data_IF_638444651578
#
_entry.id   IF_638444651578
#
_cell.length_a   1.000
_cell.length_b   1.000
_cell.length_c   1.000
_cell.angle_alpha   90.00
_cell.angle_beta   90.00
_cell.angle_gamma   90.00
#
_symmetry.space_group_name_H-M   'P 1'
#
loop_
_entity.id
_entity.type
_entity.pdbx_description
1 polymer ?
#
# COMPACT_ATOMS: atom_id res chain seq x y z
N UNK A 1 -28.35 -9.38 7.89
CA UNK A 1 -27.22 -9.41 8.63
C UNK A 1 -26.79 -10.59 8.77
N UNK A 2 -25.51 -11.30 8.41
CA UNK A 2 -25.51 -12.45 7.96
C UNK A 2 -24.23 -12.93 8.98
N UNK A 3 -24.86 -14.33 10.12
CA UNK A 3 -24.45 -14.59 10.98
C UNK A 3 -23.78 -15.40 10.99
N UNK A 4 -22.82 -15.91 9.70
CA UNK A 4 -22.29 -17.40 9.31
C UNK A 4 -20.83 -17.13 9.69
N UNK A 5 -20.37 -15.84 10.28
CA UNK A 5 -18.86 -15.35 10.35
C UNK A 5 -18.98 -14.39 11.93
N UNK A 6 -19.46 -14.34 13.07
CA UNK A 6 -19.73 -13.66 13.98
C UNK A 6 -18.42 -14.42 14.93
N UNK A 7 -17.76 -15.64 14.64
CA UNK A 7 -16.67 -15.97 15.05
C UNK A 7 -15.01 -16.64 14.26
N UNK A 8 -15.07 -15.42 13.61
CA UNK A 8 -14.17 -15.80 12.82
C UNK A 8 -12.51 -16.25 13.13
N UNK A 9 -11.86 -17.12 13.86
CA UNK A 9 -10.57 -16.92 13.81
C UNK A 9 -9.63 -17.71 12.79
N UNK A 10 -9.74 -16.87 11.54
CA UNK A 10 -8.70 -17.07 10.80
C UNK A 10 -8.13 -15.92 11.15
N UNK A 11 -6.78 -16.09 11.08
CA UNK A 11 -5.73 -15.17 11.34
C UNK A 11 -4.95 -14.63 9.67
N UNK A 12 -4.89 -15.40 8.41
CA UNK A 12 -4.68 -15.19 7.70
C UNK A 12 -5.45 -15.85 6.44
N UNK A 13 -5.66 -15.17 5.75
CA UNK A 13 -6.32 -15.50 4.71
C UNK A 13 -5.81 -15.16 3.34
N UNK A 14 -5.28 -16.41 2.52
CA UNK A 14 -5.03 -16.35 1.21
C UNK A 14 -5.55 -17.37 0.08
N UNK A 15 -5.85 -16.43 -0.87
CA UNK A 15 -6.78 -16.61 -2.22
C UNK A 15 -6.15 -16.81 -2.96
N UNK A 16 -5.54 -17.90 -3.78
CA UNK A 16 -5.14 -18.09 -5.20
C UNK A 16 -6.04 -18.01 -6.59
N UNK A 17 -5.44 -17.53 -7.90
CA UNK A 17 -6.13 -17.43 -9.06
C UNK A 17 -7.46 -17.89 -8.96
N UNK A 18 -7.41 -18.96 -8.53
CA UNK A 18 -9.17 -19.66 -8.97
C UNK A 18 -9.96 -19.15 -8.23
N UNK A 19 -10.13 -18.34 -7.17
CA UNK A 19 -11.15 -17.43 -6.74
C UNK A 19 -11.42 -16.16 -7.32
N UNK A 20 -11.03 -15.12 -7.62
CA UNK A 20 -11.35 -14.07 -8.68
C UNK A 20 -12.24 -14.67 -9.84
N UNK A 21 -11.62 -15.66 -10.81
CA UNK A 21 -12.34 -16.28 -12.32
C UNK A 21 -13.42 -16.63 -12.05
N UNK A 22 -13.89 -17.18 -11.02
CA UNK A 22 -15.63 -18.02 -11.16
C UNK A 22 -16.43 -16.99 -10.56
N UNK A 23 -16.57 -15.81 -10.09
CA UNK A 23 -17.97 -15.57 -9.21
C UNK A 23 -17.99 -14.34 -10.01
N UNK A 24 -18.46 -14.25 -11.27
CA UNK A 24 -18.57 -13.06 -12.14
C UNK A 24 -19.53 -11.99 -11.49
N UNK A 25 -20.55 -12.46 -10.69
CA UNK A 25 -21.71 -11.56 -10.49
C UNK A 25 -21.37 -11.20 -8.61
N UNK A 26 -20.80 -11.55 -8.05
CA UNK A 26 -20.19 -11.09 -6.36
C UNK A 26 -19.03 -11.55 -6.14
N UNK A 27 -17.89 -11.17 -6.58
CA UNK A 27 -16.86 -11.63 -5.92
C UNK A 27 -16.21 -11.76 -4.88
N UNK A 28 -16.74 -11.38 -3.83
CA UNK A 28 -16.61 -10.80 -2.56
C UNK A 28 -17.56 -11.49 -1.50
N UNK A 29 -18.51 -12.04 -2.38
CA UNK A 29 -20.07 -12.53 -1.33
C UNK A 29 -19.84 -13.02 0.33
N UNK A 30 -19.02 -14.03 0.37
CA UNK A 30 -18.19 -14.47 1.94
C UNK A 30 -17.38 -13.51 2.68
N UNK A 31 -16.55 -13.14 1.57
CA UNK A 31 -15.32 -12.60 2.05
C UNK A 31 -15.88 -11.15 2.25
N UNK A 32 -17.06 -10.18 2.07
CA UNK A 32 -17.29 -9.29 2.78
C UNK A 32 -18.10 -9.76 3.98
N UNK A 33 -18.17 -10.33 4.03
CA UNK A 33 -19.07 -10.42 5.59
C UNK A 33 -17.53 -10.73 6.34
N UNK A 34 -16.79 -11.81 6.14
CA UNK A 34 -15.47 -11.43 7.09
C UNK A 34 -14.68 -10.29 7.23
N UNK A 35 -14.66 -9.43 5.94
CA UNK A 35 -14.06 -8.67 6.26
C UNK A 35 -15.23 -7.32 7.11
N UNK A 36 -16.13 -7.06 6.97
CA UNK A 36 -17.23 -6.41 7.91
C UNK A 36 -17.33 -6.59 9.19
N UNK A 37 -17.29 -8.09 9.87
CA UNK A 37 -17.13 -8.40 10.78
C UNK A 37 -16.50 -7.96 11.88
N UNK A 38 -16.77 -7.53 12.81
CA UNK A 38 -15.91 -6.80 14.14
C UNK A 38 -15.26 -7.79 14.85
N UNK A 39 -16.04 -8.75 14.74
CA UNK A 39 -15.20 -10.28 15.80
C UNK A 39 -13.86 -11.16 14.69
N UNK A 40 -14.03 -10.33 13.14
CA UNK A 40 -12.63 -11.03 13.14
C UNK A 40 -11.65 -10.84 13.03
N UNK A 41 -10.93 -11.61 13.48
CA UNK A 41 -8.90 -12.03 14.04
C UNK A 41 -8.12 -12.08 12.71
N UNK A 42 -8.81 -11.43 11.51
CA UNK A 42 -8.01 -11.59 10.00
C UNK A 42 -6.77 -10.67 10.62
N UNK A 43 -5.84 -11.04 10.72
CA UNK A 43 -4.66 -10.09 10.57
C UNK A 43 -3.61 -10.00 9.02
N UNK A 44 -4.06 -10.75 8.18
CA UNK A 44 -3.22 -11.09 6.96
C UNK A 44 -4.26 -11.45 5.68
N UNK A 45 -3.91 -10.94 4.61
CA UNK A 45 -4.62 -11.23 3.77
C UNK A 45 -3.52 -11.08 2.48
N UNK A 46 -3.58 -11.98 2.00
CA UNK A 46 -2.49 -12.56 0.61
C UNK A 46 -3.99 -12.83 -0.79
N UNK A 47 -3.60 -11.95 -1.46
CA UNK A 47 -4.61 -11.85 -2.75
C UNK A 47 -3.17 -11.84 -3.91
N UNK A 48 -1.88 -12.67 -3.39
CA UNK A 48 -0.96 -12.51 -4.54
C UNK A 48 -1.35 -13.75 -5.72
N UNK A 49 -0.86 -13.56 -6.37
CA UNK A 49 -0.97 -14.03 -8.38
C UNK A 49 -2.75 -13.77 -8.64
N UNK A 50 -3.47 -13.53 -7.58
CA UNK A 50 -4.91 -13.62 -7.38
C UNK A 50 -5.83 -13.12 -8.98
N UNK A 51 -5.02 -12.68 -9.76
CA UNK A 51 -5.71 -11.37 -10.71
C UNK A 51 -6.57 -10.62 -10.49
N UNK A 52 -5.90 -9.77 -9.64
CA UNK A 52 -6.76 -8.90 -8.95
C UNK A 52 -6.60 -7.76 -9.97
N UNK A 53 -8.10 -7.16 -10.35
CA UNK A 53 -7.91 -5.84 -11.12
C UNK A 53 -8.24 -4.68 -10.41
N UNK A 54 -7.96 -3.28 -10.53
CA UNK A 54 -8.83 -2.14 -10.03
C UNK A 54 -10.16 -2.31 -9.47
N UNK A 55 -10.72 -2.46 -9.98
CA UNK A 55 -12.41 -2.86 -9.28
C UNK A 55 -12.66 -3.83 -8.88
N UNK A 56 -12.29 -5.01 -8.80
CA UNK A 56 -12.17 -6.11 -7.84
C UNK A 56 -11.61 -5.66 -6.32
N UNK A 57 -10.36 -4.82 -6.25
CA UNK A 57 -9.84 -4.16 -5.18
C UNK A 57 -10.30 -3.27 -4.97
N UNK A 58 -11.17 -2.48 -5.33
CA UNK A 58 -12.00 -1.87 -4.89
C UNK A 58 -13.12 -1.89 -4.38
N UNK A 59 -13.86 -3.44 -4.61
CA UNK A 59 -15.14 -3.92 -3.86
C UNK A 59 -14.07 -4.38 -2.62
N UNK A 60 -13.35 -4.69 -2.54
CA UNK A 60 -12.63 -4.84 -1.08
C UNK A 60 -12.49 -4.46 -0.43
N UNK A 61 -12.25 -3.30 -0.43
CA UNK A 61 -11.65 -1.32 0.12
C UNK A 61 -13.07 -1.12 0.84
N UNK A 62 -14.26 -1.22 -0.31
CA UNK A 62 -15.36 -0.80 -0.02
C UNK A 62 -16.52 -1.80 1.11
N UNK A 63 -15.88 -2.99 1.17
CA UNK A 63 -16.31 -3.80 2.15
C UNK A 63 -15.49 -3.25 3.22
N UNK A 64 -14.27 -3.20 3.27
CA UNK A 64 -13.35 -2.70 4.67
C UNK A 64 -13.84 -1.38 5.16
N UNK A 65 -14.09 -0.18 4.38
CA UNK A 65 -14.81 0.92 4.57
C UNK A 65 -16.17 0.44 5.51
N UNK A 66 -16.92 -0.38 5.26
CA UNK A 66 -18.63 -0.77 5.75
C UNK A 66 -18.30 -1.42 7.27
N UNK A 67 -16.80 -1.89 7.60
CA UNK A 67 -16.51 -2.23 8.54
C UNK A 67 -16.81 -1.08 10.09
N UNK A 68 -17.02 -1.39 10.95
CA UNK A 68 -17.97 0.18 11.86
C UNK A 68 -16.63 0.19 12.70
N UNK A 69 -15.68 -0.84 13.33
CA UNK A 69 -14.29 -0.81 13.43
C UNK A 69 -13.12 -0.86 12.70
N UNK A 70 -12.26 0.00 13.20
CA UNK A 70 -10.59 -0.38 12.63
C UNK A 70 -10.26 -1.80 12.28
N UNK A 71 -9.38 -2.10 11.49
CA UNK A 71 -9.64 -3.63 11.10
C UNK A 71 -8.13 -4.07 11.60
N UNK A 72 -8.02 -5.43 12.39
CA UNK A 72 -6.47 -5.44 12.83
C UNK A 72 -5.79 -6.35 11.85
N UNK A 73 -6.17 -5.81 10.09
CA UNK A 73 -5.17 -6.39 9.37
C UNK A 73 -3.62 -5.78 9.99
N UNK A 74 -2.23 -6.60 9.65
CA UNK A 74 -1.20 -6.33 9.47
C UNK A 74 -0.18 -6.32 8.03
N UNK A 75 -1.01 -7.34 7.72
CA UNK A 75 0.17 -7.20 6.25
C UNK A 75 -1.25 -7.39 5.08
N UNK A 76 -0.95 -7.30 4.11
CA UNK A 76 -1.55 -7.19 2.73
C UNK A 76 -0.70 -7.51 1.80
N UNK A 77 -0.94 -8.40 0.46
CA UNK A 77 -0.09 -8.73 -0.13
C UNK A 77 -0.92 -8.77 -1.03
N UNK A 78 -0.52 -7.87 -2.42
CA UNK A 78 -1.15 -8.28 -3.71
C UNK A 78 -0.14 -8.21 -4.89
N UNK A 79 0.92 -8.87 -4.30
CA UNK A 79 2.29 -9.58 -5.08
C UNK A 79 1.43 -10.18 -6.34
N UNK A 80 2.26 -9.77 -7.83
CA UNK A 80 2.18 -10.47 -8.84
C UNK A 80 0.28 -10.03 -9.87
N UNK A 81 -0.10 -9.46 -8.94
CA UNK A 81 -1.95 -8.77 -9.42
C UNK A 81 -1.52 -8.15 -11.10
N UNK A 82 -0.30 -8.23 -12.46
CA UNK A 82 -0.27 -7.53 -13.32
C UNK A 82 -1.13 -6.35 -13.48
N UNK A 83 -2.93 -6.79 -13.57
CA UNK A 83 -3.99 -5.84 -13.77
C UNK A 83 -4.32 -4.49 -12.86
N UNK A 84 -3.28 -4.79 -11.97
CA UNK A 84 -3.45 -3.80 -10.83
C UNK A 84 -2.86 -2.52 -11.10
N UNK A 85 -3.33 -1.16 -11.36
CA UNK A 85 -2.53 -0.09 -11.71
C UNK A 85 -2.79 1.14 -11.09
N UNK A 86 -2.24 2.52 -11.15
CA UNK A 86 -2.40 3.64 -10.71
C UNK A 86 -3.84 4.31 -10.07
N UNK A 87 -4.89 3.39 -10.89
CA UNK A 87 -5.60 3.90 -10.45
C UNK A 87 -6.79 3.45 -9.71
N UNK A 88 -6.19 2.64 -8.53
CA UNK A 88 -6.50 2.23 -6.83
C UNK A 88 -5.88 3.02 -5.97
N UNK A 89 -4.63 3.77 -6.47
CA UNK A 89 -3.95 4.18 -5.65
C UNK A 89 -4.68 5.40 -4.48
N UNK A 90 -5.58 6.14 -4.41
CA UNK A 90 -6.08 7.07 -3.73
C UNK A 90 -7.15 6.27 -2.74
N UNK A 91 -7.98 5.20 -3.45
CA UNK A 91 -8.79 4.47 -2.59
C UNK A 91 -8.10 3.51 -1.35
N UNK A 92 -6.73 3.02 -2.15
CA UNK A 92 -6.33 2.01 -1.42
C UNK A 92 -5.84 3.26 -0.26
N UNK A 93 -4.65 3.98 -0.57
CA UNK A 93 -4.31 5.05 0.20
C UNK A 93 -5.15 5.62 1.33
N UNK A 94 -7.06 5.85 0.78
CA UNK A 94 -8.07 6.25 1.96
C UNK A 94 -7.98 5.28 2.92
N UNK A 95 -8.32 3.87 2.25
CA UNK A 95 -8.83 2.78 3.08
C UNK A 95 -7.79 2.47 4.34
N UNK A 96 -6.42 2.69 4.09
CA UNK A 96 -5.44 2.58 4.58
C UNK A 96 -5.22 3.55 6.18
N UNK A 97 -5.47 5.01 5.59
CA UNK A 97 -5.73 5.79 6.54
C UNK A 97 -6.87 5.94 7.18
N UNK A 98 -8.63 4.95 7.45
CA UNK A 98 -9.30 5.22 7.93
C UNK A 98 -9.36 4.11 8.41
N UNK A 99 -9.50 2.99 7.73
CA UNK A 99 -9.31 1.62 8.05
C UNK A 99 -8.58 0.42 8.51
N UNK A 100 -7.36 0.76 7.96
CA UNK A 100 -5.72 -0.16 8.47
C UNK A 100 -4.94 0.91 9.38
N UNK A 101 -5.19 1.37 10.62
CA UNK A 101 -4.35 2.13 11.56
C UNK A 101 -3.70 0.79 11.53
N UNK A 102 -3.36 -0.56 11.80
CA UNK A 102 -2.95 -1.61 12.21
C UNK A 102 -1.55 -2.14 10.88
N UNK A 103 -1.94 -1.75 10.20
CA UNK A 103 -0.99 -1.98 8.88
C UNK A 103 0.01 -1.67 8.60
N UNK A 104 0.87 -2.68 8.84
CA UNK A 104 2.30 -2.89 9.10
C UNK A 104 2.88 -3.33 8.08
N UNK A 105 2.53 -3.68 6.84
CA UNK A 105 3.57 -4.30 5.31
C UNK A 105 2.20 -4.42 4.59
N UNK A 106 2.60 -3.51 3.29
CA UNK A 106 1.90 -3.64 2.09
C UNK A 106 3.01 -4.34 1.05
N UNK A 107 2.44 -5.38 0.40
CA UNK A 107 3.17 -6.01 -1.15
C UNK A 107 2.07 -5.69 -2.07
N UNK A 108 3.51 -5.04 -3.47
CA UNK A 108 2.76 -4.49 -4.49
C UNK A 108 3.75 -4.71 -5.10
N UNK A 109 4.39 -5.80 -5.05
CA UNK A 109 5.62 -6.28 -6.13
C UNK A 109 5.22 -6.88 -7.35
N UNK A 110 5.96 -6.08 -8.68
CA UNK A 110 5.09 -7.08 -9.72
C UNK A 110 3.68 -6.84 -10.04
N UNK A 111 3.47 -5.65 -10.12
CA UNK A 111 1.88 -4.88 -10.41
C UNK A 111 2.24 -4.49 -11.24
N UNK A 112 1.38 -3.75 -11.92
CA UNK A 112 1.28 -2.14 -13.03
C UNK A 112 1.17 -0.95 -12.26
N UNK A 113 1.53 -0.94 -10.99
CA UNK A 113 1.23 0.61 -10.37
C UNK A 113 2.57 1.69 -11.06
N UNK A 114 2.47 2.48 -11.08
CA UNK A 114 3.48 3.65 -11.20
C UNK A 114 3.57 4.74 -10.27
N UNK A 115 4.34 6.07 -10.65
CA UNK A 115 4.45 7.15 -10.29
C UNK A 115 3.19 7.84 -9.31
N UNK A 116 2.00 7.25 -10.41
CA UNK A 116 1.00 7.89 -9.63
C UNK A 116 0.53 7.03 -7.94
N UNK A 117 0.85 6.15 -7.71
CA UNK A 117 0.83 5.12 -6.56
C UNK A 117 1.77 5.90 -5.69
N UNK A 118 3.22 6.15 -6.03
CA UNK A 118 4.13 7.38 -5.33
C UNK A 118 3.48 8.49 -4.87
N UNK A 119 2.60 9.41 -5.98
CA UNK A 119 1.91 10.64 -5.27
C UNK A 119 0.71 10.24 -4.23
N UNK A 120 0.64 9.28 -4.20
CA UNK A 120 -1.02 8.60 -3.37
C UNK A 120 -0.01 8.55 -1.72
N UNK A 121 1.00 7.65 -1.94
CA UNK A 121 1.40 7.48 -0.49
C UNK A 121 2.56 8.41 0.20
N UNK A 122 2.71 9.75 -0.79
CA UNK A 122 3.47 10.39 -0.42
C UNK A 122 2.25 11.76 0.25
N UNK A 123 0.54 11.79 -0.42
CA UNK A 123 -0.51 12.30 0.56
C UNK A 123 -0.77 11.34 1.35
N UNK A 124 -0.46 10.06 1.63
CA UNK A 124 -0.39 9.94 2.75
C UNK A 124 -0.15 9.89 3.64
N UNK A 125 1.13 10.07 4.02
CA UNK A 125 2.00 10.47 4.62
C UNK A 125 2.04 11.90 5.09
N UNK A 126 1.47 13.00 4.19
CA UNK A 126 1.71 14.20 4.82
C UNK A 126 0.17 14.63 5.56
N UNK A 127 -0.69 13.74 5.11
CA UNK A 127 -2.05 13.74 5.33
C UNK A 127 -2.39 13.04 6.92
N UNK A 128 -1.80 11.84 6.88
CA UNK A 128 -1.86 11.28 8.12
C UNK A 128 -1.14 11.22 9.66
N UNK A 129 -1.55 10.76 10.57
CA UNK A 129 -0.37 10.55 11.70
C UNK A 129 0.06 9.37 11.60
N UNK A 130 1.35 9.43 11.17
CA UNK A 130 2.46 8.91 11.15
C UNK A 130 2.28 7.98 12.99
N UNK A 131 2.36 6.73 13.34
CA UNK A 131 2.45 5.83 15.10
C UNK A 131 3.31 5.00 14.71
N UNK A 132 4.41 5.60 15.62
CA UNK A 132 5.28 3.93 15.86
C UNK A 132 4.16 3.57 17.15
N UNK A 133 4.88 2.04 17.79
CA UNK A 133 4.36 1.25 18.86
C UNK A 133 4.18 1.71 20.37
N UNK A 134 4.73 2.94 20.36
CA UNK A 134 5.34 3.86 21.46
C UNK A 134 4.30 4.87 21.99
N UNK A 135 2.85 5.16 21.11
CA UNK A 135 2.02 6.08 20.93
C UNK A 135 0.52 5.38 21.01
N UNK A 136 -0.24 5.54 21.77
CA UNK A 136 -1.30 5.46 22.91
C UNK A 136 -2.79 5.69 21.38
N UNK A 137 -3.33 4.76 21.28
CA UNK A 137 -4.57 5.15 20.32
C UNK A 137 -5.26 5.96 20.89
N UNK A 138 -5.65 6.91 22.13
CA UNK A 138 -5.70 7.68 22.92
C UNK A 138 -6.48 8.80 22.64
N UNK A 139 -5.01 9.70 21.36
CA UNK A 139 -5.51 10.82 20.71
C UNK A 139 -6.16 10.81 19.52
N UNK A 140 -6.90 9.51 19.34
CA UNK A 140 -7.46 9.47 17.75
C UNK A 140 -8.72 10.64 18.06
N UNK A 141 -9.30 10.73 19.00
CA UNK A 141 -10.64 11.91 19.01
C UNK A 141 -10.62 12.94 19.10
N UNK A 142 -9.30 13.91 19.19
CA UNK A 142 -9.34 15.42 18.93
C UNK A 142 -10.05 15.79 17.25
N UNK A 143 -11.15 16.31 17.27
CA UNK A 143 -11.56 16.82 16.19
C UNK A 143 -11.09 18.32 15.66
N UNK A 144 -10.10 18.68 16.75
CA UNK A 144 -9.56 19.85 16.33
C UNK A 144 -8.05 19.90 15.51
N UNK A 145 -7.40 18.31 15.42
CA UNK A 145 -6.64 17.85 15.59
C UNK A 145 -6.58 16.34 13.85
N UNK A 146 -7.28 16.42 13.52
CA UNK A 146 -8.10 15.53 12.66
C UNK A 146 -7.20 15.73 10.77
N UNK A 147 -5.98 14.78 10.83
CA UNK A 147 -5.34 13.98 10.23
C UNK A 147 -6.56 12.90 9.23
N UNK A 148 -6.30 13.22 8.02
CA UNK A 148 -7.07 12.39 7.41
C UNK A 148 -7.35 10.94 7.84
N UNK A 149 -6.17 10.29 8.71
CA UNK A 149 -6.62 9.04 9.30
C UNK A 149 -4.80 8.96 9.70
N UNK A 150 -4.79 7.57 10.04
CA UNK A 150 -3.53 7.08 10.90
C UNK A 150 -2.55 5.75 9.94
N UNK A 151 -1.06 5.86 10.05
CA UNK A 151 -0.80 4.41 9.46
C UNK A 151 0.28 4.14 10.55
N UNK A 152 0.49 2.95 10.29
CA UNK A 152 2.01 2.35 11.19
C UNK A 152 2.44 1.16 10.09
N UNK A 153 2.58 2.01 8.93
CA UNK A 153 3.39 1.09 7.81
C UNK A 153 4.51 1.49 8.06
N UNK A 154 5.28 -0.13 7.85
CA UNK A 154 7.06 -0.07 8.33
C UNK A 154 7.57 -0.60 6.80
N UNK A 155 6.70 -0.85 5.91
CA UNK A 155 7.10 -1.82 4.85
C UNK A 155 6.45 -1.36 3.82
N UNK A 156 6.58 -1.28 2.86
CA UNK A 156 5.82 -1.07 1.31
C UNK A 156 7.07 -2.00 0.02
N UNK A 157 6.44 -2.62 -0.20
CA UNK A 157 7.38 -3.12 -1.25
C UNK A 157 6.53 -3.06 -2.81
N UNK A 158 7.25 -2.97 -3.98
CA UNK A 158 7.42 -2.19 -4.88
C UNK A 158 7.87 -2.58 -6.23
N UNK A 159 8.85 -3.53 -5.98
CA UNK A 159 9.73 -4.46 -6.47
C UNK A 159 9.10 -4.85 -7.86
N UNK A 160 10.21 -4.53 -8.85
CA UNK A 160 9.43 -4.91 -10.62
C UNK A 160 8.27 -3.93 -11.26
N UNK A 161 7.67 -3.29 -10.42
CA UNK A 161 6.26 -2.17 -10.92
C UNK A 161 6.85 -1.08 -12.12
N UNK A 162 6.04 -0.36 -12.48
CA UNK A 162 6.58 0.86 -13.20
C UNK A 162 7.17 2.02 -12.57
N UNK A 163 7.05 2.12 -11.05
CA UNK A 163 7.93 3.01 -11.04
C UNK A 163 8.79 3.46 -11.62
N UNK A 164 9.38 4.97 -11.77
CA UNK A 164 10.11 4.96 -12.49
C UNK A 164 11.07 6.13 -11.50
N UNK A 165 12.02 7.01 -11.80
CA UNK A 165 13.11 7.25 -10.60
C UNK A 165 12.42 9.00 -10.67
N UNK A 166 11.37 9.38 -10.94
CA UNK A 166 10.53 10.29 -10.62
C UNK A 166 9.97 9.83 -9.94
N UNK A 167 9.37 8.72 -9.75
CA UNK A 167 8.67 8.23 -8.30
C UNK A 167 8.92 8.00 -7.18
N UNK A 168 10.30 7.37 -7.31
CA UNK A 168 11.39 7.20 -6.56
C UNK A 168 11.82 8.63 -6.04
N UNK A 169 11.37 9.83 -6.29
CA UNK A 169 12.42 11.28 -5.83
C UNK A 169 10.95 11.28 -4.91
N UNK A 170 9.70 11.31 -5.60
CA UNK A 170 8.43 11.49 -4.95
C UNK A 170 8.74 10.81 -3.19
N UNK A 171 8.89 9.79 -3.40
CA UNK A 171 9.21 8.56 -2.09
C UNK A 171 10.19 9.34 -1.46
N UNK A 172 11.32 9.58 -1.86
CA UNK A 172 12.21 10.41 -1.03
C UNK A 172 11.71 11.87 -0.65
N UNK A 173 10.86 12.44 -0.97
CA UNK A 173 10.05 13.49 -0.09
C UNK A 173 9.32 13.66 1.22
N UNK A 174 8.93 12.27 1.16
CA UNK A 174 8.44 11.65 2.60
C UNK A 174 9.76 11.99 3.74
N UNK A 175 10.77 11.89 3.11
CA UNK A 175 11.78 11.57 4.28
C UNK A 175 12.51 13.26 4.29
N UNK A 176 12.91 13.45 3.21
CA UNK A 176 12.92 15.16 3.21
C UNK A 176 12.89 16.01 3.43
N UNK A 177 11.14 16.01 3.55
CA UNK A 177 10.01 16.95 4.61
C UNK A 177 9.67 16.35 5.68
N UNK A 178 10.33 15.12 6.28
CA UNK A 178 10.46 15.02 7.57
C UNK A 178 8.59 14.49 8.25
N UNK A 179 7.70 14.35 7.06
CA UNK A 179 7.05 13.40 7.13
C UNK A 179 6.71 12.26 8.14
N UNK A 180 8.16 11.73 8.25
CA UNK A 180 8.23 10.38 9.02
C UNK A 180 9.87 10.29 10.00
N UNK A 181 9.22 10.42 11.24
CA UNK A 181 10.37 10.95 12.08
C UNK A 181 11.67 9.86 11.52
N UNK A 182 13.01 10.23 12.45
CA UNK A 182 13.91 9.53 11.84
C UNK A 182 14.45 8.24 12.62
N UNK A 183 13.38 8.51 13.96
CA UNK A 183 13.32 7.04 14.80
C UNK A 183 12.16 5.76 14.12
N UNK A 184 11.42 5.73 13.16
CA UNK A 184 10.39 4.84 12.51
C UNK A 184 11.22 4.27 11.70
N UNK A 185 10.86 3.10 11.19
CA UNK A 185 11.29 1.98 11.08
C UNK A 185 10.63 1.78 9.51
N UNK A 186 10.09 2.54 8.29
CA UNK A 186 8.98 2.40 7.56
C UNK A 186 10.71 2.33 6.18
N UNK A 187 10.25 1.59 5.69
CA UNK A 187 11.18 1.02 4.09
C UNK A 187 10.41 1.17 3.17
N UNK A 188 10.82 1.46 2.05
CA UNK A 188 10.13 1.63 0.93
C UNK A 188 10.99 0.83 0.13
N UNK A 189 10.84 -0.41 -1.05
CA UNK A 189 11.74 -1.61 -1.27
C UNK A 189 11.07 -1.23 -3.17
N UNK A 190 12.23 -1.00 -3.87
CA UNK A 190 11.63 -0.13 -5.20
C UNK A 190 12.94 -1.01 -5.74
N UNK A 191 12.79 -1.73 -7.36
CA UNK A 191 13.31 -2.14 -8.28
C UNK A 191 14.50 -0.76 -8.63
N UNK A 192 15.81 -1.49 -8.84
CA UNK A 192 16.37 -0.79 -9.10
C UNK A 192 16.46 -0.16 -11.20
N UNK A 193 16.64 0.93 -11.05
CA UNK A 193 16.56 1.53 -12.54
C UNK A 193 17.59 0.96 -13.80
N UNK A 194 17.62 0.33 -14.51
CA UNK A 194 18.43 0.07 -15.38
C UNK A 194 18.69 1.24 -16.49
N UNK A 195 20.03 1.55 -16.45
CA UNK A 195 20.03 2.37 -17.43
C UNK A 195 19.98 1.93 -18.98
N UNK A 196 18.85 2.07 -19.43
CA UNK A 196 18.66 1.69 -20.73
C UNK A 196 18.89 2.69 -21.59
N UNK A 197 19.97 3.67 -21.81
CA UNK A 197 20.11 4.49 -22.85
C UNK A 197 20.53 3.89 -24.10
N UNK A 198 19.59 3.35 -24.88
CA UNK A 198 19.89 2.98 -26.08
C UNK A 198 19.59 4.28 -26.86
N UNK A 199 21.07 5.24 -27.16
CA UNK A 199 21.35 6.08 -27.93
C UNK A 199 22.11 5.55 -29.17
N UNK A 200 22.02 6.22 -30.58
CA UNK A 200 22.64 5.79 -31.87
C UNK A 200 23.70 6.52 -31.50
N UNK A 201 24.66 5.92 -31.88
CA UNK A 201 26.01 7.34 -32.13
C UNK A 201 26.11 8.96 -32.41
N UNK A 202 27.19 8.61 -31.49
CA UNK A 202 27.69 10.64 -32.00
C UNK A 202 27.41 12.07 -31.57
N UNK A 203 27.55 12.72 -30.07
CA UNK A 203 28.56 14.04 -30.09
C UNK A 203 29.21 13.33 -28.54
N UNK A 204 30.46 14.26 -28.59
CA UNK A 204 31.50 14.64 -27.54
C UNK A 204 30.44 16.18 -27.08
N UNK A 205 30.35 16.02 -26.13
CA UNK A 205 29.79 17.66 -25.24
C UNK A 205 30.44 16.94 -23.55
N UNK A 206 31.30 17.46 -23.25
CA UNK A 206 31.78 17.24 -21.89
C UNK A 206 31.09 18.24 -20.78
N UNK A 207 29.52 17.72 -20.44
CA UNK A 207 29.47 18.47 -19.45
C UNK A 207 28.91 17.33 -17.99
N UNK A 208 30.19 17.21 -17.18
CA UNK A 208 30.41 15.91 -16.33
C UNK A 208 29.60 16.72 -15.04
N UNK A 209 27.82 17.25 -14.72
CA UNK A 209 27.40 17.24 -13.62
C UNK A 209 26.47 15.62 -13.58
N UNK A 210 27.62 14.88 -13.52
CA UNK A 210 27.01 13.74 -12.36
C UNK A 210 26.18 13.87 -11.43
N UNK A 211 24.35 13.95 -11.81
CA UNK A 211 23.49 14.74 -10.06
C UNK A 211 23.50 13.19 -9.35
N UNK A 212 24.69 13.37 -8.64
CA UNK A 212 24.61 12.49 -7.12
C UNK A 212 23.24 12.49 -6.12
N UNK A 213 21.89 12.05 -7.14
CA UNK A 213 20.91 12.09 -6.25
C UNK A 213 20.93 11.17 -4.92
N UNK A 214 21.11 11.82 -3.55
CA UNK A 214 21.14 11.31 -2.70
C UNK A 214 19.96 10.12 -2.08
N UNK A 215 19.67 9.42 -2.16
CA UNK A 215 18.25 9.08 -1.76
C UNK A 215 18.61 8.56 -0.14
N UNK A 216 17.31 8.58 0.64
CA UNK A 216 17.32 7.86 2.22
C UNK A 216 17.57 6.70 1.93
N UNK A 217 18.49 6.30 2.86
CA UNK A 217 18.55 4.70 2.96
C UNK A 217 17.32 4.01 3.70
N UNK A 218 16.52 4.06 3.95
CA UNK A 218 14.88 3.52 3.87
C UNK A 218 14.16 3.08 2.59
N UNK A 219 14.77 3.75 1.53
CA UNK A 219 14.69 3.30 0.56
C UNK A 219 15.66 2.82 -0.19
N UNK A 220 15.06 1.27 -0.14
CA UNK A 220 16.07 -0.14 -0.67
C UNK A 220 16.00 -0.24 -2.04
N UNK A 221 17.24 -0.53 -3.09
CA UNK A 221 16.57 -0.84 -4.31
C UNK A 221 17.19 -2.44 -4.14
N UNK A 222 16.32 -2.92 -4.97
CA UNK A 222 16.31 -4.10 -5.29
C UNK A 222 16.84 -4.61 -7.05
#
# INVERSE_FOLDING_TARGET
MVKEFEDCFVNLLRLEVAWFTYNSKNPLGWLESVLVSEYSSLAELDFSNSDLTSTKLRGLLDALHKRNAYSPITVINFTGNRKLNDDIAEDLCTCIAKKLPSLKTLYLDHTNIGDGTCKAIFHLFQNCSFFNDRKSFSHLFDPNLMKEGTTRLKKISMEGTKITKAGVDILNEVFSQGLVHRRDAIKFYVHKFTNTQSSPANTISDDNTLDKTFYDKRIVFY
#
